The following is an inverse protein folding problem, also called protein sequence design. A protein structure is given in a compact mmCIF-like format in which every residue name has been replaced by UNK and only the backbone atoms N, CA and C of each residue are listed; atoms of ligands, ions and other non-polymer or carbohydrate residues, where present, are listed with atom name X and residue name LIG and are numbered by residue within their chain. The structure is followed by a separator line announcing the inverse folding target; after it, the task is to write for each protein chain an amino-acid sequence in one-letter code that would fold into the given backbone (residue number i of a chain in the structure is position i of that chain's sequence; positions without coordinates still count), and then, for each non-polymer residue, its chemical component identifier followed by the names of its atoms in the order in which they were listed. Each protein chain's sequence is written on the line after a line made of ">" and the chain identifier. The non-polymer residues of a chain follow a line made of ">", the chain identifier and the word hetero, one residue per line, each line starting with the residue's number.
data_IF_515297840051
#
_entry.id   IF_515297840051
#
_cell.length_a   1.000
_cell.length_b   1.000
_cell.length_c   1.000
_cell.angle_alpha   90.00
_cell.angle_beta   90.00
_cell.angle_gamma   90.00
#
_symmetry.space_group_name_H-M   'P 1'
#
loop_
_entity.id
_entity.type
_entity.pdbx_description
1 polymer ?
#
# COMPACT_ATOMS: atom_id res chain seq x y z
N UNK A 1 -4.56 30.23 38.05
CA UNK A 1 -4.62 30.70 36.66
C UNK A 1 -3.10 29.40 36.17
N UNK A 2 -2.43 29.16 36.84
CA UNK A 2 -1.18 28.12 36.64
C UNK A 2 -1.90 26.42 36.20
N UNK A 3 -2.76 26.32 37.27
CA UNK A 3 -3.33 25.01 36.91
C UNK A 3 -4.21 24.95 35.94
N UNK A 4 -5.25 26.07 35.11
CA UNK A 4 -6.03 26.44 34.13
C UNK A 4 -5.18 26.19 33.03
N UNK A 5 -4.21 26.48 32.94
CA UNK A 5 -2.93 26.23 31.52
C UNK A 5 -2.34 25.09 31.38
N UNK A 6 -2.34 24.15 32.77
CA UNK A 6 -1.76 23.13 32.60
C UNK A 6 -2.82 21.77 32.21
N UNK A 7 -4.22 21.92 32.45
CA UNK A 7 -5.12 21.36 32.52
C UNK A 7 -6.03 21.79 30.77
N UNK A 8 -5.77 22.79 30.28
CA UNK A 8 -5.71 23.07 28.94
C UNK A 8 -5.14 22.31 27.71
N UNK A 9 -3.40 22.32 28.39
CA UNK A 9 -2.23 21.59 27.74
C UNK A 9 -2.28 20.43 27.70
N UNK A 10 -3.04 19.78 28.90
CA UNK A 10 -3.07 18.04 28.87
C UNK A 10 -4.33 17.63 28.05
N UNK A 11 -5.57 18.60 28.11
CA UNK A 11 -6.73 18.39 27.04
C UNK A 11 -6.00 18.21 25.15
N UNK A 12 -5.48 19.11 24.98
CA UNK A 12 -4.79 19.10 23.48
C UNK A 12 -3.60 17.93 22.90
N UNK A 13 -3.11 17.42 24.19
CA UNK A 13 -2.46 15.80 23.82
C UNK A 13 -3.27 15.09 23.79
N UNK A 14 -4.17 15.07 24.35
CA UNK A 14 -5.11 13.48 24.07
C UNK A 14 -6.55 13.80 22.46
N UNK A 15 -6.46 14.97 22.47
CA UNK A 15 -7.17 15.28 20.79
C UNK A 15 -6.17 14.74 19.91
N UNK A 16 -4.84 14.55 19.91
CA UNK A 16 -3.83 14.48 19.05
C UNK A 16 -3.60 13.22 18.85
N UNK A 17 -3.32 12.37 19.63
CA UNK A 17 -3.74 11.09 19.07
C UNK A 17 -5.10 9.86 18.95
N UNK A 18 -6.04 11.19 18.40
CA UNK A 18 -7.52 10.21 17.75
C UNK A 18 -7.58 10.62 16.14
N UNK A 19 -6.33 10.74 15.09
CA UNK A 19 -5.93 10.59 13.94
C UNK A 19 -6.15 8.92 13.34
N UNK A 20 -7.96 9.40 12.92
CA UNK A 20 -7.71 8.12 11.53
C UNK A 20 -7.40 6.74 11.82
N UNK A 21 -7.84 6.37 12.84
CA UNK A 21 -8.13 4.59 12.49
C UNK A 21 -8.55 3.85 11.41
N UNK A 22 -9.50 4.71 10.97
CA UNK A 22 -10.04 4.22 9.37
C UNK A 22 -10.06 5.25 8.75
N UNK A 23 -9.49 5.28 7.61
CA UNK A 23 -9.21 6.72 5.85
C UNK A 23 -9.69 6.13 4.92
N UNK A 24 -9.57 6.66 4.12
CA UNK A 24 -10.56 6.13 2.58
C UNK A 24 -9.26 5.26 2.51
N UNK A 25 -9.37 4.37 1.05
CA UNK A 25 -8.77 3.22 0.66
C UNK A 25 -7.86 3.93 -0.33
N UNK A 26 -6.66 3.41 0.01
CA UNK A 26 -5.67 4.20 -0.98
C UNK A 26 -5.41 2.87 -2.08
N UNK A 27 -5.39 3.52 -3.06
CA UNK A 27 -4.89 2.75 -4.52
C UNK A 27 -3.55 3.63 -5.28
N UNK A 28 -2.93 3.04 -5.45
CA UNK A 28 -1.74 3.60 -6.23
C UNK A 28 -2.46 3.16 -7.65
N UNK A 29 -2.37 4.37 -8.51
CA UNK A 29 -3.02 4.53 -9.92
C UNK A 29 -1.99 4.86 -11.23
N UNK A 30 -1.63 4.56 -11.99
CA UNK A 30 -0.49 4.61 -13.49
C UNK A 30 0.46 5.04 -12.88
N UNK A 31 1.17 4.84 -11.44
CA UNK A 31 2.70 5.40 -11.42
C UNK A 31 3.16 4.53 -12.26
N UNK A 32 3.83 5.98 -13.16
CA UNK A 32 5.38 5.62 -14.58
C UNK A 32 6.09 5.16 -13.70
N UNK A 33 6.52 3.83 -15.16
CA UNK A 33 7.83 3.05 -14.88
C UNK A 33 9.01 4.12 -15.99
N UNK A 34 10.23 3.99 -15.72
CA UNK A 34 11.06 4.37 -16.88
C UNK A 34 11.20 3.53 -18.16
N UNK A 35 11.32 4.47 -19.09
CA UNK A 35 11.31 3.98 -20.24
C UNK A 35 12.24 2.83 -21.21
N UNK A 36 12.75 2.64 -20.35
CA UNK A 36 14.29 2.08 -20.27
C UNK A 36 14.04 0.02 -19.98
N UNK A 37 12.97 0.09 -19.74
CA UNK A 37 12.08 -1.31 -18.67
C UNK A 37 11.09 -2.24 -19.13
N UNK A 38 11.34 -3.18 -19.60
CA UNK A 38 10.70 -4.02 -20.36
C UNK A 38 9.75 -4.65 -19.29
N UNK A 39 8.22 -4.88 -19.80
CA UNK A 39 7.27 -5.83 -18.72
C UNK A 39 7.61 -6.60 -17.89
N UNK A 40 8.32 -7.44 -18.38
CA UNK A 40 9.36 -8.74 -17.56
C UNK A 40 9.80 -8.25 -16.45
N UNK A 41 10.93 -7.01 -16.43
CA UNK A 41 11.09 -6.49 -15.45
C UNK A 41 10.08 -5.77 -14.55
N UNK A 42 9.33 -4.91 -14.83
CA UNK A 42 8.15 -4.55 -14.02
C UNK A 42 7.73 -5.55 -13.66
N UNK A 43 7.30 -6.39 -14.08
CA UNK A 43 6.52 -7.74 -13.72
C UNK A 43 7.38 -8.31 -12.08
N UNK A 44 9.00 -8.41 -12.29
CA UNK A 44 9.81 -9.18 -11.66
C UNK A 44 10.08 -8.50 -10.53
N UNK A 45 9.78 -6.82 -10.46
CA UNK A 45 10.13 -6.07 -9.35
C UNK A 45 8.76 -5.76 -8.13
N UNK A 46 7.69 -5.92 -9.50
CA UNK A 46 6.24 -5.93 -8.32
C UNK A 46 6.66 -7.58 -7.52
N UNK A 47 6.72 -8.52 -8.45
CA UNK A 47 6.47 -10.02 -7.72
C UNK A 47 8.02 -9.85 -6.69
N UNK A 48 9.03 -9.29 -6.58
CA UNK A 48 9.80 -9.65 -5.98
C UNK A 48 9.79 -8.41 -4.48
N UNK A 49 9.39 -7.38 -4.58
CA UNK A 49 9.29 -6.53 -3.97
C UNK A 49 7.37 -7.01 -2.81
N UNK A 50 6.46 -7.12 -3.35
CA UNK A 50 5.66 -7.70 -3.09
C UNK A 50 5.72 -9.26 -2.03
N UNK A 51 6.85 -10.36 -2.51
CA UNK A 51 6.85 -11.18 -1.76
C UNK A 51 7.76 -11.17 -0.38
N UNK A 52 8.77 -10.18 -1.12
CA UNK A 52 9.78 -9.68 0.83
C UNK A 52 8.67 -8.96 1.65
N UNK A 53 7.75 -8.76 1.24
CA UNK A 53 6.98 -8.28 1.99
C UNK A 53 5.48 -9.08 2.86
N UNK A 54 5.76 -10.21 2.14
CA UNK A 54 4.60 -11.49 2.44
C UNK A 54 3.43 -11.32 2.07
N UNK A 55 3.64 -10.87 0.75
CA UNK A 55 2.60 -11.32 0.02
C UNK A 55 2.26 -12.82 -1.24
N UNK A 56 1.44 -13.07 -0.95
CA UNK A 56 1.34 -14.35 -1.76
C UNK A 56 0.74 -13.91 -3.13
N UNK A 57 1.66 -13.82 -4.59
CA UNK A 57 1.70 -13.64 -5.57
C UNK A 57 1.22 -14.57 -6.65
N UNK A 58 -0.01 -14.42 -7.53
CA UNK A 58 -0.52 -15.01 -8.53
C UNK A 58 -0.45 -14.01 -9.77
N UNK A 59 0.08 -14.77 -10.83
CA UNK A 59 -0.35 -14.29 -12.20
C UNK A 59 -1.78 -14.53 -12.35
N UNK A 60 -2.73 -13.60 -13.11
CA UNK A 60 -3.93 -14.08 -13.16
C UNK A 60 -3.98 -14.19 -14.98
N UNK A 61 -3.43 -13.29 -15.49
CA UNK A 61 -3.06 -13.16 -16.71
C UNK A 61 -1.80 -12.28 -16.90
N UNK A 62 -0.93 -12.02 -18.19
CA UNK A 62 -0.05 -11.14 -19.14
C UNK A 62 -0.50 -9.77 -18.17
N UNK A 63 0.38 -9.09 -17.84
CA UNK A 63 -0.18 -7.74 -17.14
C UNK A 63 -1.02 -7.86 -16.05
N UNK A 64 -1.31 -8.16 -15.62
CA UNK A 64 -2.25 -8.29 -14.33
C UNK A 64 -1.39 -9.28 -13.12
N UNK A 65 -0.96 -8.77 -11.98
CA UNK A 65 -1.18 -10.43 -10.73
C UNK A 65 -2.25 -9.59 -10.10
N UNK A 66 -2.13 -10.51 -9.05
CA UNK A 66 -3.15 -10.86 -7.68
C UNK A 66 -2.34 -11.34 -6.27
N UNK A 67 -1.98 -10.41 -5.68
CA UNK A 67 -1.59 -10.50 -4.31
C UNK A 67 -2.73 -10.87 -3.03
N UNK A 68 -1.56 -11.53 -2.24
CA UNK A 68 -2.60 -11.49 -0.77
C UNK A 68 -1.98 -11.53 0.64
N UNK A 69 -2.33 -10.57 1.50
CA UNK A 69 -1.42 -10.58 2.70
C UNK A 69 -2.72 -10.95 4.18
N UNK A 70 -2.01 -11.80 4.37
CA UNK A 70 -2.42 -12.46 5.97
C UNK A 70 -1.57 -11.97 7.48
N UNK A 71 -2.24 -11.00 7.97
CA UNK A 71 -1.75 -11.16 9.39
C UNK A 71 -2.39 -10.62 10.26
N UNK A 72 -1.96 -11.84 11.21
CA UNK A 72 -2.74 -12.41 12.16
C UNK A 72 -4.33 -12.60 11.68
N UNK A 73 -5.46 -11.91 12.32
CA UNK A 73 -6.47 -11.95 12.11
C UNK A 73 -6.97 -11.12 10.49
N UNK A 74 -5.91 -10.22 10.20
CA UNK A 74 -6.35 -9.19 9.20
C UNK A 74 -6.08 -9.87 7.41
N UNK A 75 -6.97 -10.19 6.79
CA UNK A 75 -6.78 -10.15 5.18
C UNK A 75 -7.09 -9.28 4.50
N UNK A 76 -6.11 -8.90 2.94
CA UNK A 76 -6.32 -7.90 2.32
C UNK A 76 -5.92 -8.69 0.73
N UNK A 77 -6.70 -8.10 -0.14
CA UNK A 77 -6.48 -8.87 -1.26
C UNK A 77 -6.29 -7.41 -2.78
N UNK A 78 -4.96 -7.69 -3.38
CA UNK A 78 -5.25 -6.53 -4.25
C UNK A 78 -4.39 -7.12 -5.68
N UNK A 79 -5.32 -6.48 -6.56
CA UNK A 79 -4.80 -6.69 -8.04
C UNK A 79 -3.79 -5.61 -8.44
N UNK A 80 -2.80 -6.13 -9.24
CA UNK A 80 -1.57 -5.13 -10.04
C UNK A 80 -1.42 -4.72 -10.95
N UNK A 81 -1.96 -4.58 -11.99
CA UNK A 81 -1.96 -4.19 -13.45
C UNK A 81 -0.72 -3.35 -13.44
N UNK A 82 -0.40 -3.93 -14.67
CA UNK A 82 1.57 -3.61 -15.01
C UNK A 82 1.53 -3.50 -16.46
N UNK A 83 2.48 -2.83 -17.02
CA UNK A 83 2.82 -2.73 -17.85
C UNK A 83 4.84 -2.25 -18.47
N UNK A 84 5.23 -2.15 -19.52
CA UNK A 84 6.52 -1.40 -19.22
C UNK A 84 5.90 0.20 -19.31
N UNK A 85 5.30 0.39 -19.53
CA UNK A 85 4.99 1.93 -19.19
C UNK A 85 4.37 2.31 -17.54
N UNK A 86 3.71 1.60 -16.84
CA UNK A 86 3.15 1.96 -15.58
C UNK A 86 2.30 0.78 -14.68
N UNK A 87 2.17 0.74 -13.74
CA UNK A 87 2.03 0.30 -12.72
C UNK A 87 0.94 0.69 -12.00
N UNK A 88 0.04 -0.26 -11.39
CA UNK A 88 -1.56 0.39 -10.47
C UNK A 88 -1.36 -0.41 -9.22
N UNK A 89 -1.58 -0.32 -7.65
CA UNK A 89 -2.02 -1.56 -6.42
C UNK A 89 -3.42 -1.03 -6.60
N UNK A 90 -4.53 -1.57 -6.47
CA UNK A 90 -5.82 -1.85 -6.40
C UNK A 90 -6.61 -2.46 -5.22
N UNK A 91 -7.31 -2.04 -4.71
CA UNK A 91 -7.92 -2.76 -3.45
C UNK A 91 -9.03 -3.56 -4.43
N UNK A 92 -9.59 -4.94 -3.92
CA UNK A 92 -10.05 -5.71 -4.29
C UNK A 92 -10.80 -6.32 -2.85
N UNK A 93 -10.76 -6.81 -2.05
CA UNK A 93 -11.62 -7.14 -1.30
C UNK A 93 -10.23 -7.13 0.66
N UNK A 94 -11.29 -7.21 1.39
CA UNK A 94 -10.41 -7.67 3.03
C UNK A 94 -11.32 -8.01 3.73
N UNK A 95 -10.59 -8.32 4.97
CA UNK A 95 -11.25 -9.00 6.11
C UNK A 95 -10.64 -8.76 7.37
N UNK A 96 -11.62 -7.93 8.31
CA UNK A 96 -11.27 -7.69 9.50
C UNK A 96 -10.42 -6.65 9.37
N UNK A 97 -10.68 -5.49 8.17
CA UNK A 97 -9.98 -4.40 7.93
C UNK A 97 -10.76 -3.03 8.02
N UNK A 98 -11.93 -3.39 8.53
CA UNK A 98 -13.22 -2.40 8.54
C UNK A 98 -13.30 -1.67 7.26
N UNK A 99 -13.26 -2.58 6.45
CA UNK A 99 -13.82 -1.99 5.24
C UNK A 99 -14.89 -1.67 5.21
N UNK A 100 -15.58 -0.05 4.90
CA UNK A 100 -17.44 0.05 4.82
C UNK A 100 -17.12 1.47 4.03
N UNK A 101 -17.84 1.92 2.67
CA UNK A 101 -18.17 2.70 2.10
C UNK A 101 -16.51 3.69 1.99
N UNK A 102 -15.92 3.10 0.95
CA UNK A 102 -14.63 3.41 0.90
C UNK A 102 -13.47 3.57 1.70
N UNK A 103 -13.74 3.34 2.95
CA UNK A 103 -12.94 3.28 3.94
C UNK A 103 -12.20 2.53 4.66
N UNK A 104 -11.05 2.28 5.04
CA UNK A 104 -10.19 1.29 5.53
C UNK A 104 -9.90 1.06 6.50
N UNK A 105 -8.92 -0.01 7.77
CA UNK A 105 -8.20 0.62 8.69
C UNK A 105 -6.74 0.92 7.96
N UNK A 106 -6.16 1.97 8.84
CA UNK A 106 -4.77 2.51 8.00
C UNK A 106 -3.82 1.77 8.02
N UNK A 107 -3.75 0.21 8.33
CA UNK A 107 -2.47 -0.72 8.50
C UNK A 107 -2.88 -1.03 6.86
N UNK A 108 -3.96 -1.11 6.03
CA UNK A 108 -3.88 -1.27 4.77
C UNK A 108 -3.34 -0.51 4.20
N UNK A 109 -3.64 0.80 4.26
CA UNK A 109 -2.67 1.99 3.79
C UNK A 109 -1.40 1.55 3.55
N UNK A 110 -0.97 2.06 4.88
CA UNK A 110 0.49 1.33 5.33
C UNK A 110 1.05 0.29 4.75
N UNK A 111 0.44 -0.97 4.40
CA UNK A 111 0.70 -2.21 4.03
C UNK A 111 0.61 -1.23 2.29
N UNK A 112 -0.07 -0.61 1.50
CA UNK A 112 -0.09 -0.29 0.05
C UNK A 112 1.10 0.65 -0.10
N UNK A 113 1.16 2.17 0.76
CA UNK A 113 2.22 2.84 0.83
C UNK A 113 3.60 1.87 0.81
N UNK A 114 3.90 1.14 1.74
CA UNK A 114 4.99 0.65 1.61
C UNK A 114 5.77 -0.68 0.64
N UNK A 115 4.50 -1.62 -0.18
CA UNK A 115 4.89 -1.74 -1.21
C UNK A 115 5.35 -0.92 -2.23
N UNK A 116 4.67 0.30 -2.09
CA UNK A 116 4.91 0.67 -3.42
C UNK A 116 5.98 1.39 -3.50
N UNK A 117 6.69 2.14 -2.48
CA UNK A 117 8.48 2.21 -2.02
C UNK A 117 9.21 1.53 -2.32
N UNK A 118 8.87 0.34 -2.31
CA UNK A 118 9.74 -0.74 -2.65
C UNK A 118 10.05 -1.48 -4.32
N UNK A 119 8.34 -1.40 -4.63
CA UNK A 119 8.57 -1.23 -6.24
C UNK A 119 9.13 0.08 -6.82
N UNK A 120 9.37 0.87 -6.61
CA UNK A 120 9.85 2.02 -6.99
C UNK A 120 11.29 1.92 -6.60
N UNK A 121 11.85 1.67 -5.43
CA UNK A 121 13.31 1.49 -5.24
C UNK A 121 13.53 0.65 -6.16
N UNK A 122 13.06 -0.72 -6.23
CA UNK A 122 13.33 -2.13 -7.11
C UNK A 122 13.96 -1.30 -8.68
N UNK A 123 12.38 -1.07 -9.19
CA UNK A 123 12.80 -0.66 -10.52
C UNK A 123 13.69 0.54 -10.46
N UNK A 124 14.14 1.49 -9.84
CA UNK A 124 14.99 2.54 -9.98
C UNK A 124 16.65 1.70 -10.10
N UNK A 125 16.73 0.62 -9.39
CA UNK A 125 17.76 0.03 -9.12
C UNK A 125 17.69 -0.58 -10.64
N UNK A 126 16.63 -1.39 -11.26
CA UNK A 126 16.79 -2.08 -12.93
C UNK A 126 17.14 -1.26 -13.66
N UNK A 127 16.58 0.07 -13.48
CA UNK A 127 16.96 1.18 -14.27
C UNK A 127 18.27 1.82 -14.79
N UNK A 128 18.85 1.53 -13.70
CA UNK A 128 20.01 1.86 -13.62
C UNK A 128 21.22 1.52 -14.28
N UNK A 129 20.50 -0.30 -14.30
CA UNK A 129 21.72 -1.26 -15.28
C UNK A 129 21.55 -1.39 -16.65
#
# INVERSE_FOLDING_TARGET
>A
MKSLKIVISLLFVLILAGCGRVQPVMNVEDTPVALNLQSKQVKTAIYDSATDRGWLVSEIKPGLLRAELYVRSHHAVIEIPYSDKFYSILYVESDNLKYSDGKIHRNYNRWINNLNVDIKRKLAVMAAQ
#
